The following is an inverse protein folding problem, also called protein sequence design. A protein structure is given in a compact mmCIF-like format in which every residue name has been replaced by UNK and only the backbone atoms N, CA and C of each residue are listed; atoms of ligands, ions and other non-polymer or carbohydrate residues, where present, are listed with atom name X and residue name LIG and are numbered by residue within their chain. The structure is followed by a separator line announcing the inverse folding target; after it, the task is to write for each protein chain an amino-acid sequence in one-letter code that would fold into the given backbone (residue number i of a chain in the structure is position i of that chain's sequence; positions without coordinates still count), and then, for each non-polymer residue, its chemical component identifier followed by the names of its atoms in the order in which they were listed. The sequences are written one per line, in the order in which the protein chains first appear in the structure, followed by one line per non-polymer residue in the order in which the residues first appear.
data_IF_024947444981
#
_entry.id   IF_024947444981
#
_cell.length_a   1.000
_cell.length_b   1.000
_cell.length_c   1.000
_cell.angle_alpha   90.00
_cell.angle_beta   90.00
_cell.angle_gamma   90.00
#
_symmetry.space_group_name_H-M   'P 1'
#
loop_
_entity.id
_entity.type
_entity.pdbx_description
1 polymer ?
#
# COMPACT_ATOMS: atom_id res chain seq x y z
N UNK A 1 85.24 64.29 13.99
CA UNK A 1 83.89 63.81 13.71
C UNK A 1 83.32 62.99 14.10
N UNK A 2 82.39 63.09 14.96
CA UNK A 2 81.18 62.24 14.88
C UNK A 2 81.20 61.22 14.15
N UNK A 3 82.00 59.58 14.03
CA UNK A 3 81.54 58.85 13.13
C UNK A 3 80.67 57.96 13.29
N UNK A 4 79.36 58.93 12.42
CA UNK A 4 78.05 58.54 12.73
C UNK A 4 77.69 57.48 11.66
N UNK A 5 77.81 56.04 11.26
CA UNK A 5 77.35 54.90 10.67
C UNK A 5 75.89 54.89 10.60
N UNK A 6 75.14 55.06 9.60
CA UNK A 6 74.26 55.25 9.52
C UNK A 6 73.58 54.01 8.51
N UNK A 7 72.62 52.76 8.83
CA UNK A 7 72.16 51.76 8.10
C UNK A 7 71.78 52.04 6.66
N UNK A 8 72.25 52.15 6.10
CA UNK A 8 72.20 52.28 4.12
C UNK A 8 71.66 51.39 3.95
N UNK A 9 70.25 51.02 2.93
CA UNK A 9 69.78 50.16 2.18
C UNK A 9 70.73 49.65 0.90
N UNK A 10 71.09 48.54 0.57
CA UNK A 10 72.34 48.61 -0.16
C UNK A 10 71.69 48.97 -1.61
N UNK A 11 72.91 49.18 -2.39
CA UNK A 11 73.14 50.05 -3.39
C UNK A 11 72.13 49.88 -4.50
N UNK A 12 71.56 48.61 -4.82
CA UNK A 12 70.75 48.18 -5.50
C UNK A 12 69.22 47.38 -4.94
N UNK A 13 68.84 48.23 -3.72
CA UNK A 13 67.70 48.15 -3.26
C UNK A 13 67.06 46.85 -2.66
N UNK A 14 66.13 46.75 -1.82
CA UNK A 14 66.08 45.42 -1.38
C UNK A 14 65.06 44.65 -2.49
N UNK A 15 65.46 43.17 -2.33
CA UNK A 15 63.93 42.43 -3.22
C UNK A 15 62.92 42.69 -3.01
N UNK A 16 62.13 42.81 -4.26
CA UNK A 16 60.82 42.59 -4.43
C UNK A 16 59.76 41.59 -3.69
N UNK A 17 59.22 42.13 -2.77
CA UNK A 17 58.44 41.31 -1.84
C UNK A 17 57.19 41.20 -2.01
N UNK A 18 56.81 40.19 -2.11
CA UNK A 18 55.25 39.67 -2.42
C UNK A 18 54.20 39.96 -1.42
N UNK A 19 53.20 41.32 -1.87
CA UNK A 19 52.51 41.97 -0.77
C UNK A 19 51.23 41.25 -1.31
N UNK A 20 50.84 40.87 -2.40
CA UNK A 20 50.11 40.22 -2.80
C UNK A 20 49.41 38.79 -2.05
N UNK A 21 48.23 38.42 -1.78
CA UNK A 21 47.93 37.17 -1.41
C UNK A 21 47.90 36.50 -2.39
N UNK A 22 48.18 35.59 -2.61
CA UNK A 22 48.78 34.17 -3.73
C UNK A 22 47.47 32.84 -3.08
N UNK A 23 46.49 32.36 -4.17
CA UNK A 23 45.75 31.26 -3.38
C UNK A 23 46.25 30.07 -4.60
N UNK A 24 46.35 29.34 -3.97
CA UNK A 24 46.70 27.88 -4.62
C UNK A 24 45.72 27.34 -5.30
N UNK A 25 45.55 26.84 -6.81
CA UNK A 25 44.27 26.32 -7.28
C UNK A 25 43.76 25.14 -6.45
N UNK A 26 42.47 24.75 -6.06
CA UNK A 26 41.70 23.62 -5.63
C UNK A 26 42.28 22.51 -6.44
N UNK A 27 42.67 21.66 -5.81
CA UNK A 27 42.98 20.51 -6.90
C UNK A 27 41.64 19.61 -6.93
N UNK A 28 40.39 19.42 -6.95
CA UNK A 28 39.04 19.23 -7.51
C UNK A 28 38.40 20.48 -8.19
N UNK A 29 38.12 20.24 -9.67
CA UNK A 29 37.50 21.10 -9.95
C UNK A 29 36.18 20.68 -9.41
N UNK A 30 34.70 21.98 -9.30
CA UNK A 30 33.46 21.58 -9.30
C UNK A 30 33.17 20.71 -10.16
N UNK A 31 33.34 20.65 -11.29
CA UNK A 31 32.70 19.97 -12.58
C UNK A 31 32.66 18.12 -12.19
N UNK A 32 33.97 18.28 -11.43
CA UNK A 32 34.06 16.79 -11.06
C UNK A 32 33.42 16.55 -9.42
N UNK A 33 33.08 17.09 -9.43
CA UNK A 33 32.26 16.79 -7.82
C UNK A 33 31.12 16.82 -8.29
N UNK A 34 30.65 17.38 -9.30
CA UNK A 34 29.10 17.56 -10.01
C UNK A 34 29.18 15.84 -10.57
N UNK A 35 29.76 15.47 -11.14
CA UNK A 35 29.98 14.29 -12.20
C UNK A 35 30.52 13.03 -11.08
N UNK A 36 31.10 13.08 -9.86
CA UNK A 36 31.10 12.36 -8.73
C UNK A 36 29.39 12.36 -8.38
N UNK A 37 28.98 13.10 -8.17
CA UNK A 37 27.79 12.60 -7.14
C UNK A 37 26.47 12.38 -8.42
N UNK A 38 26.30 12.69 -9.57
CA UNK A 38 25.34 12.14 -10.66
C UNK A 38 25.83 10.35 -10.58
N UNK A 39 27.43 9.99 -10.63
CA UNK A 39 27.58 8.92 -10.91
C UNK A 39 26.96 7.82 -9.56
N UNK A 40 27.38 8.71 -8.22
CA UNK A 40 26.72 7.76 -7.17
C UNK A 40 25.54 8.12 -7.06
N UNK A 41 24.92 9.14 -7.12
CA UNK A 41 23.17 8.61 -7.15
C UNK A 41 22.78 7.71 -8.54
N UNK A 42 23.56 8.21 -9.33
CA UNK A 42 22.81 6.81 -10.70
C UNK A 42 22.85 5.22 -10.20
N UNK A 43 24.32 5.08 -9.27
CA UNK A 43 24.48 3.63 -9.09
C UNK A 43 23.28 3.28 -8.10
N UNK A 44 23.49 4.33 -6.82
CA UNK A 44 22.61 3.83 -5.68
C UNK A 44 21.01 3.73 -6.29
N UNK A 45 20.66 4.53 -6.76
CA UNK A 45 19.22 4.32 -7.35
C UNK A 45 18.97 3.16 -8.53
N UNK A 46 19.84 2.61 -9.28
CA UNK A 46 20.00 1.02 -9.84
C UNK A 46 19.63 -0.12 -8.44
N UNK A 47 20.71 0.20 -7.62
CA UNK A 47 21.10 -0.38 -6.38
C UNK A 47 19.91 -0.47 -5.74
N UNK A 48 18.85 0.62 -5.18
CA UNK A 48 17.80 0.81 -4.66
C UNK A 48 16.51 -0.12 -5.39
N UNK A 49 16.62 0.01 -6.68
CA UNK A 49 15.62 -0.64 -7.96
C UNK A 49 15.38 -1.97 -7.65
N UNK A 50 17.03 -2.54 -8.10
CA UNK A 50 16.90 -4.22 -7.61
C UNK A 50 16.59 -4.59 -6.07
N UNK A 51 16.66 -3.62 -4.92
CA UNK A 51 16.43 -4.16 -4.03
C UNK A 51 15.04 -4.26 -4.28
N UNK A 52 14.36 -3.15 -4.17
CA UNK A 52 12.94 -2.92 -4.06
C UNK A 52 12.13 -4.09 -4.78
N UNK A 53 12.80 -4.24 -6.17
CA UNK A 53 12.25 -5.01 -6.99
C UNK A 53 12.65 -6.56 -6.52
N UNK A 54 13.23 -7.31 -5.40
CA UNK A 54 13.50 -8.29 -5.36
C UNK A 54 12.69 -8.83 -3.70
N UNK A 55 12.81 -7.76 -3.27
CA UNK A 55 12.27 -8.10 -1.88
C UNK A 55 10.90 -7.53 -1.37
N UNK A 56 10.04 -6.29 -2.29
CA UNK A 56 9.13 -5.57 -2.31
C UNK A 56 8.08 -6.79 -3.38
N UNK A 57 8.58 -6.49 -4.57
CA UNK A 57 7.29 -6.40 -5.26
C UNK A 57 7.13 -7.83 -5.87
N UNK A 58 8.53 -8.89 -6.29
CA UNK A 58 8.82 -10.47 -5.92
C UNK A 58 8.01 -10.76 -5.10
N UNK A 59 7.80 -10.90 -3.85
CA UNK A 59 7.26 -11.40 -2.69
C UNK A 59 5.37 -10.61 -2.90
N UNK A 60 5.22 -9.83 -3.14
CA UNK A 60 4.12 -9.13 -3.25
C UNK A 60 3.23 -10.12 -4.83
N UNK A 61 4.20 -10.23 -5.59
CA UNK A 61 3.08 -10.64 -6.69
C UNK A 61 3.02 -12.25 -6.51
N UNK A 62 3.93 -13.18 -5.48
CA UNK A 62 3.99 -14.29 -5.60
C UNK A 62 2.70 -14.43 -4.23
N UNK A 63 2.54 -13.94 -3.06
CA UNK A 63 1.44 -13.43 -2.41
C UNK A 63 -0.10 -13.25 -3.20
N UNK A 64 0.07 -12.37 -4.33
CA UNK A 64 -1.02 -12.37 -5.34
C UNK A 64 -1.81 -13.65 -6.19
N UNK A 65 -0.39 -14.13 -7.09
CA UNK A 65 -0.24 -15.46 -7.29
C UNK A 65 -1.11 -16.71 -6.14
N UNK A 66 -0.88 -16.82 -5.14
CA UNK A 66 -1.27 -17.53 -4.21
C UNK A 66 -2.62 -17.68 -3.82
N UNK A 67 -3.14 -16.01 -3.71
CA UNK A 67 -4.23 -15.45 -3.68
C UNK A 67 -5.38 -15.86 -4.65
N UNK A 68 -4.81 -15.62 -5.89
CA UNK A 68 -5.45 -15.65 -7.03
C UNK A 68 -5.64 -17.21 -7.34
N UNK A 69 -4.97 -18.05 -6.92
CA UNK A 69 -4.65 -19.68 -7.22
C UNK A 69 -5.71 -20.18 -6.15
N UNK A 70 -6.06 -19.54 -4.90
CA UNK A 70 -7.06 -20.13 -3.98
C UNK A 70 -8.36 -19.19 -3.93
N UNK A 71 -8.48 -18.47 -4.35
CA UNK A 71 -9.97 -17.61 -4.61
C UNK A 71 -10.96 -18.51 -4.74
N UNK A 72 -10.59 -19.33 -6.20
CA UNK A 72 -12.07 -20.21 -6.58
C UNK A 72 -12.11 -20.98 -6.11
N UNK A 73 -11.50 -22.06 -4.45
CA UNK A 73 -11.49 -22.78 -3.85
C UNK A 73 -12.31 -21.84 -2.54
N UNK A 74 -12.13 -20.83 -2.56
CA UNK A 74 -12.31 -20.15 -1.13
C UNK A 74 -13.84 -19.54 -1.52
N UNK A 75 -13.95 -19.01 -2.53
CA UNK A 75 -15.07 -18.32 -3.31
C UNK A 75 -16.41 -20.19 -3.47
N UNK A 76 -16.40 -21.00 -3.98
CA UNK A 76 -16.86 -22.07 -3.77
C UNK A 76 -17.31 -22.30 -2.39
N UNK A 77 -16.36 -22.71 -1.62
CA UNK A 77 -16.64 -22.66 0.29
C UNK A 77 -17.49 -21.60 0.56
N UNK A 78 -17.26 -20.21 0.45
CA UNK A 78 -18.30 -19.34 0.87
C UNK A 78 -19.53 -19.51 0.23
N UNK A 79 -20.02 -20.26 -1.38
CA UNK A 79 -21.09 -19.92 -1.84
C UNK A 79 -21.70 -20.97 -1.13
N UNK A 80 -21.12 -22.25 -0.85
CA UNK A 80 -21.30 -23.60 -0.65
C UNK A 80 -22.57 -22.69 0.44
N UNK A 81 -21.65 -22.41 1.93
CA UNK A 81 -21.85 -22.03 2.88
C UNK A 81 -23.33 -20.79 3.29
N UNK A 82 -23.28 -19.98 2.20
CA UNK A 82 -24.00 -18.81 1.96
C UNK A 82 -25.40 -19.76 1.60
N UNK A 83 -25.14 -20.52 0.53
CA UNK A 83 -26.70 -21.31 0.22
C UNK A 83 -27.11 -22.27 1.17
N UNK A 84 -26.53 -22.86 2.19
CA UNK A 84 -27.37 -23.43 3.24
C UNK A 84 -27.62 -22.80 4.06
N UNK A 85 -27.21 -21.52 4.09
CA UNK A 85 -27.55 -20.91 5.45
C UNK A 85 -29.24 -20.38 4.58
N UNK A 86 -29.21 -20.28 3.22
CA UNK A 86 -30.61 -19.50 2.65
C UNK A 86 -31.36 -20.84 2.76
N UNK A 87 -31.05 -21.99 2.54
CA UNK A 87 -31.88 -23.10 2.95
C UNK A 87 -32.50 -23.39 4.30
N UNK A 88 -31.66 -22.82 5.17
CA UNK A 88 -32.19 -22.98 6.99
C UNK A 88 -32.95 -22.20 7.01
N UNK A 89 -32.49 -20.38 6.38
CA UNK A 89 -33.67 -19.36 6.40
C UNK A 89 -34.89 -19.88 6.08
N UNK A 90 -35.21 -20.61 4.67
CA UNK A 90 -36.66 -20.47 4.13
C UNK A 90 -36.66 -22.02 5.07
N UNK A 91 -36.76 -22.62 5.72
CA UNK A 91 -36.78 -24.16 6.42
C UNK A 91 -37.35 -23.64 7.70
N UNK A 92 -37.04 -22.26 8.10
CA UNK A 92 -37.28 -22.04 9.39
C UNK A 92 -38.41 -21.53 9.10
N UNK A 93 -38.25 -20.08 8.01
CA UNK A 93 -39.65 -19.42 7.53
C UNK A 93 -41.00 -20.31 7.27
N UNK A 94 -40.61 -21.17 6.74
CA UNK A 94 -41.73 -22.68 6.40
C UNK A 94 -42.51 -22.75 7.56
N UNK A 95 -41.72 -23.18 9.05
CA UNK A 95 -42.25 -24.07 10.08
C UNK A 95 -42.54 -22.64 10.46
N UNK A 96 -42.17 -21.16 10.98
CA UNK A 96 -42.90 -20.11 11.54
C UNK A 96 -43.86 -19.55 10.94
N UNK A 97 -44.62 -19.34 9.58
CA UNK A 97 -45.29 -18.70 8.67
C UNK A 97 -46.20 -19.83 8.15
N UNK A 98 -46.30 -21.33 8.73
CA UNK A 98 -47.26 -22.22 8.79
C UNK A 98 -48.75 -21.88 9.02
N UNK A 99 -49.12 -21.12 9.87
CA UNK A 99 -50.33 -21.27 10.56
C UNK A 99 -50.81 -18.78 9.94
N UNK A 100 -49.88 -18.88 8.68
CA UNK A 100 -50.53 -17.46 8.35
C UNK A 100 -51.12 -17.87 6.94
N UNK A 101 -52.82 -17.64 6.65
CA UNK A 101 -53.53 -17.76 5.80
C UNK A 101 -52.68 -16.97 4.62
N UNK A 102 -52.26 -18.02 3.11
CA UNK A 102 -52.17 -17.85 2.21
C UNK A 102 -50.65 -17.11 2.13
N UNK A 103 -49.86 -17.59 2.69
CA UNK A 103 -48.30 -17.13 3.03
C UNK A 103 -47.77 -18.56 2.45
N UNK A 104 -47.05 -17.82 1.02
CA UNK A 104 -45.69 -18.96 0.76
C UNK A 104 -44.66 -18.89 0.67
N UNK A 105 -43.97 -19.45 1.47
CA UNK A 105 -42.38 -19.49 1.70
C UNK A 105 -41.42 -18.47 0.19
N UNK A 106 -41.11 -17.51 0.42
CA UNK A 106 -40.38 -16.81 -0.36
C UNK A 106 -40.92 -15.88 -1.22
N UNK A 107 -42.68 -15.67 -1.14
CA UNK A 107 -43.11 -14.73 -2.03
C UNK A 107 -43.46 -13.53 -0.67
N UNK A 108 -44.41 -12.66 -1.34
CA UNK A 108 -45.06 -11.78 -0.41
C UNK A 108 -46.27 -11.73 -0.73
N UNK A 109 -47.20 -12.19 0.41
CA UNK A 109 -48.30 -12.65 -0.09
C UNK A 109 -48.68 -13.82 -1.13
N UNK A 110 -48.29 -14.62 -1.37
CA UNK A 110 -48.28 -15.38 -2.90
C UNK A 110 -48.06 -13.87 -4.00
N UNK A 111 -47.29 -12.66 -3.90
CA UNK A 111 -46.40 -12.22 -5.33
C UNK A 111 -45.25 -12.32 -5.13
N UNK A 112 -44.15 -12.37 -5.91
CA UNK A 112 -42.97 -13.28 -6.42
C UNK A 112 -42.61 -11.19 -5.50
N UNK A 113 -41.25 -11.16 -5.03
CA UNK A 113 -40.73 -10.08 -4.59
C UNK A 113 -39.55 -8.98 -5.73
N UNK A 114 -39.26 -10.31 -6.88
CA UNK A 114 -38.62 -9.69 -7.80
C UNK A 114 -39.75 -10.03 -8.89
N UNK A 115 -39.81 -9.19 -9.75
CA UNK A 115 -40.50 -9.14 -11.02
C UNK A 115 -39.70 -9.31 -12.26
N UNK A 116 -38.62 -9.28 -11.94
CA UNK A 116 -37.64 -9.86 -13.43
C UNK A 116 -37.35 -11.46 -12.78
N UNK A 117 -37.41 -12.39 -13.47
CA UNK A 117 -37.59 -13.91 -13.88
C UNK A 117 -36.12 -14.32 -13.86
N UNK A 118 -35.02 -15.04 -13.52
CA UNK A 118 -34.17 -15.50 -14.27
C UNK A 118 -32.95 -14.88 -13.67
N UNK A 119 -33.07 -13.77 -12.89
CA UNK A 119 -31.57 -12.65 -12.38
C UNK A 119 -31.52 -12.77 -11.22
N UNK A 120 -30.44 -13.86 -10.86
CA UNK A 120 -30.08 -13.70 -9.20
C UNK A 120 -29.78 -12.52 -8.23
N UNK A 121 -30.78 -12.60 -7.39
CA UNK A 121 -30.41 -11.31 -6.58
C UNK A 121 -30.33 -11.54 -5.07
N UNK A 122 -28.86 -10.60 -5.00
CA UNK A 122 -28.26 -10.91 -3.89
C UNK A 122 -29.03 -10.63 -2.40
N UNK A 123 -29.63 -11.68 -1.33
CA UNK A 123 -30.19 -10.96 -0.30
C UNK A 123 -29.26 -10.18 0.56
N UNK A 124 -30.06 -9.16 1.15
CA UNK A 124 -29.77 -8.26 1.96
C UNK A 124 -28.97 -8.86 3.49
N UNK A 125 -28.52 -8.10 4.10
CA UNK A 125 -27.62 -8.57 5.47
C UNK A 125 -28.45 -8.97 6.60
N UNK A 126 -29.66 -8.09 6.51
CA UNK A 126 -30.53 -8.53 6.91
C UNK A 126 -31.16 -9.86 6.77
N UNK A 127 -31.89 -10.20 5.80
CA UNK A 127 -32.48 -11.47 5.33
C UNK A 127 -31.23 -12.66 5.61
N UNK A 128 -29.64 -12.36 5.15
CA UNK A 128 -29.46 -13.23 5.90
C UNK A 128 -28.95 -13.94 6.84
N UNK A 129 -29.38 -12.88 7.83
CA UNK A 129 -28.74 -13.24 9.27
C UNK A 129 -30.07 -13.22 10.15
N UNK A 130 -31.21 -13.29 9.56
CA UNK A 130 -32.36 -12.75 10.11
C UNK A 130 -33.10 -13.91 11.64
N UNK A 131 -32.69 -14.86 11.13
CA UNK A 131 -32.82 -15.68 12.68
C UNK A 131 -31.78 -16.13 13.41
N UNK A 132 -30.78 -15.18 13.27
CA UNK A 132 -29.31 -15.05 14.15
C UNK A 132 -29.58 -14.24 15.14
N UNK A 133 -28.82 -13.85 15.97
CA UNK A 133 -28.85 -12.70 17.43
C UNK A 133 -28.48 -12.07 16.55
N UNK A 134 -29.22 -10.78 16.08
CA UNK A 134 -28.64 -10.04 15.65
C UNK A 134 -27.68 -8.95 15.77
N UNK A 135 -27.30 -8.66 17.20
CA UNK A 135 -26.05 -8.09 17.28
C UNK A 135 -25.01 -8.86 17.10
N UNK A 136 -24.74 -9.92 18.01
CA UNK A 136 -24.00 -11.02 17.27
C UNK A 136 -23.47 -11.40 15.78
N UNK A 137 -24.32 -11.73 15.23
CA UNK A 137 -24.51 -11.74 13.26
C UNK A 137 -23.73 -10.71 12.87
N UNK A 138 -24.31 -9.39 13.29
CA UNK A 138 -24.00 -8.41 13.09
C UNK A 138 -22.53 -7.96 13.13
N UNK A 139 -21.92 -7.98 14.50
CA UNK A 139 -20.52 -7.78 14.49
C UNK A 139 -19.51 -8.43 14.13
N UNK A 140 -19.77 -9.88 14.33
CA UNK A 140 -18.60 -10.96 13.63
C UNK A 140 -18.84 -10.41 11.98
N UNK A 141 -19.77 -10.39 11.36
CA UNK A 141 -19.62 -9.63 9.91
C UNK A 141 -18.91 -8.55 9.71
N UNK A 142 -18.92 -7.49 10.84
CA UNK A 142 -18.13 -6.61 10.54
C UNK A 142 -16.56 -6.55 10.68
N UNK A 143 -16.47 -7.05 11.72
CA UNK A 143 -14.98 -7.12 12.05
C UNK A 143 -14.61 -8.25 11.23
N UNK A 144 -14.81 -9.20 10.59
CA UNK A 144 -13.94 -10.08 9.73
C UNK A 144 -13.88 -9.47 8.58
N UNK A 145 -14.86 -8.09 8.38
CA UNK A 145 -13.90 -7.64 6.63
C UNK A 145 -13.48 -6.26 7.42
N UNK A 146 -12.97 -5.68 8.47
CA UNK A 146 -11.89 -4.87 8.99
C UNK A 146 -10.24 -5.23 8.67
N UNK A 147 -10.85 -6.85 9.45
CA UNK A 147 -9.47 -7.31 9.85
C UNK A 147 -8.41 -8.24 8.74
N UNK A 148 -8.99 -8.05 7.39
CA UNK A 148 -8.53 -8.42 6.28
C UNK A 148 -7.79 -7.59 5.18
#
# INVERSE_FOLDING_TARGET
MSSYHQDMPPKGGYAPFEYAKQYKPRWIKGKWVFLGFAVYTTIGLQLQKRYYYNYVTLPELENREANIALEPLLLAENNRLFLKQLVKNREDEKKIMKDVPGWVPGTFYGEPVFHQKGVYMKPSREEYYAHTDYDKGYYRHLMERHYH
#
